data_IF_643954801596
#
_entry.id   IF_643954801596
#
_cell.length_a   1.000
_cell.length_b   1.000
_cell.length_c   1.000
_cell.angle_alpha   90.00
_cell.angle_beta   90.00
_cell.angle_gamma   90.00
#
_symmetry.space_group_name_H-M   'P 1'
#
loop_
_entity.id
_entity.type
_entity.pdbx_description
1 polymer ?
#
# COMPACT_ATOMS: atom_id res chain seq x y z
N UNK A 1 17.69 1.81 4.44
CA UNK A 1 17.82 0.50 4.56
C UNK A 1 16.67 0.38 3.49
N UNK A 2 16.77 -0.82 2.42
CA UNK A 2 16.42 -1.44 1.16
C UNK A 2 15.12 -1.87 1.82
N UNK A 3 14.07 -1.85 1.38
CA UNK A 3 12.44 -1.97 1.57
C UNK A 3 11.87 -2.66 0.33
N UNK A 4 10.85 -4.08 -0.30
CA UNK A 4 10.05 -4.04 -0.98
C UNK A 4 8.80 -4.19 -1.01
N UNK A 5 8.13 -3.03 -1.57
CA UNK A 5 6.93 -3.00 -1.94
C UNK A 5 6.33 -4.05 -2.54
N UNK A 6 5.72 -5.27 -2.15
CA UNK A 6 4.72 -5.79 -2.95
C UNK A 6 3.94 -5.64 -2.97
N UNK A 7 2.49 -5.60 -4.50
CA UNK A 7 1.38 -5.19 -4.59
C UNK A 7 0.69 -6.18 -4.69
N UNK A 8 -0.31 -6.19 -3.87
CA UNK A 8 -1.42 -7.30 -3.95
C UNK A 8 -2.72 -6.87 -5.04
N UNK A 9 -2.81 -6.72 -5.91
CA UNK A 9 -3.76 -6.32 -6.95
C UNK A 9 -5.03 -7.49 -7.24
N UNK A 10 -6.58 -7.07 -8.00
CA UNK A 10 -7.29 -7.89 -8.07
C UNK A 10 -6.72 -8.92 -8.61
N UNK A 11 -5.17 -9.11 -9.87
CA UNK A 11 -5.34 -10.14 -10.74
C UNK A 11 -4.13 -10.64 -9.95
N UNK A 12 -3.41 -10.23 -9.01
CA UNK A 12 -2.17 -11.19 -8.21
C UNK A 12 -1.01 -10.27 -7.74
N UNK A 13 -0.26 -11.00 -7.59
CA UNK A 13 1.16 -10.38 -6.30
C UNK A 13 1.91 -9.98 -7.70
N UNK A 14 2.09 -8.54 -7.53
CA UNK A 14 3.17 -8.06 -7.72
C UNK A 14 4.46 -7.79 -7.07
N UNK A 15 5.72 -8.27 -7.24
CA UNK A 15 6.77 -8.48 -6.42
C UNK A 15 7.54 -7.26 -6.88
N UNK A 16 7.87 -6.46 -6.34
CA UNK A 16 8.67 -5.42 -6.37
C UNK A 16 10.18 -6.06 -6.35
N UNK A 17 11.21 -5.75 -7.19
CA UNK A 17 12.56 -6.23 -7.50
C UNK A 17 13.17 -5.35 -7.16
N UNK A 18 13.15 -3.63 -7.50
CA UNK A 18 14.00 -2.89 -6.99
C UNK A 18 14.23 -2.69 -5.96
N UNK A 19 13.14 -2.52 -5.22
CA UNK A 19 13.24 -1.70 -3.82
C UNK A 19 13.42 -0.49 -3.57
N UNK A 20 13.07 0.27 -2.25
CA UNK A 20 13.05 1.99 -2.29
C UNK A 20 13.59 1.47 -0.71
N UNK A 21 14.92 3.17 -0.43
CA UNK A 21 15.85 3.30 0.20
C UNK A 21 13.99 3.86 0.95
N UNK A 22 14.34 3.61 2.57
CA UNK A 22 14.07 4.28 3.53
C UNK A 22 14.57 4.14 5.00
N UNK A 23 14.69 5.41 5.89
CA UNK A 23 15.50 5.66 6.66
C UNK A 23 14.66 4.76 8.17
N UNK A 24 13.35 3.97 7.96
CA UNK A 24 12.87 3.47 9.12
C UNK A 24 11.57 2.36 8.57
N UNK A 25 11.19 1.11 9.41
CA UNK A 25 10.28 0.41 9.02
C UNK A 25 8.87 1.62 9.52
N UNK A 26 8.89 2.48 10.31
CA UNK A 26 7.69 3.70 10.84
C UNK A 26 7.77 4.42 8.94
N UNK A 27 8.70 4.85 8.99
CA UNK A 27 8.96 5.60 7.21
C UNK A 27 8.32 4.98 6.41
N UNK A 28 8.52 3.68 6.23
CA UNK A 28 8.29 2.38 5.08
C UNK A 28 6.46 2.89 5.22
N UNK A 29 6.00 2.60 6.39
CA UNK A 29 4.57 2.27 6.42
C UNK A 29 4.11 3.74 6.34
N UNK A 30 4.22 4.82 6.62
CA UNK A 30 4.00 6.17 6.57
C UNK A 30 3.43 6.14 4.93
N UNK A 31 5.04 6.58 4.06
CA UNK A 31 5.05 6.42 2.62
C UNK A 31 3.90 5.38 2.27
N UNK A 32 3.91 4.23 2.19
CA UNK A 32 3.28 3.61 2.02
C UNK A 32 1.61 3.70 1.97
N UNK A 33 1.19 3.94 3.39
CA UNK A 33 0.12 4.36 3.49
C UNK A 33 -0.81 5.60 2.82
N UNK A 34 0.33 6.61 2.62
CA UNK A 34 -0.13 8.48 1.42
C UNK A 34 -0.38 7.90 0.48
N UNK A 35 0.70 7.10 -0.26
CA UNK A 35 0.75 6.56 -1.46
C UNK A 35 -0.04 6.03 -1.83
N UNK A 36 -0.52 4.71 -0.84
CA UNK A 36 -1.69 4.16 -1.15
C UNK A 36 -3.51 4.96 -1.39
N UNK A 37 -3.13 5.87 -0.25
CA UNK A 37 -4.73 7.42 -0.29
C UNK A 37 -4.02 7.73 -1.27
N UNK A 38 -3.07 7.86 -2.36
CA UNK A 38 -2.96 9.09 -3.23
C UNK A 38 -4.07 8.04 -3.89
N UNK A 39 -3.00 6.58 -4.39
CA UNK A 39 -4.14 6.10 -5.57
C UNK A 39 -5.73 5.88 -5.68
N UNK A 40 -6.38 5.95 -4.06
CA UNK A 40 -7.53 5.82 -3.90
C UNK A 40 -8.26 6.93 -4.57
N UNK A 41 -7.43 8.17 -4.12
CA UNK A 41 -7.97 9.49 -4.49
C UNK A 41 -7.94 9.36 -5.44
N UNK A 42 -7.34 9.08 -6.43
CA UNK A 42 -6.85 9.53 -8.14
C UNK A 42 -7.78 8.58 -8.76
N UNK A 43 -8.43 6.96 -8.46
CA UNK A 43 -9.58 6.03 -8.56
C UNK A 43 -10.50 6.81 -8.68
N UNK A 44 -11.12 7.82 -7.26
CA UNK A 44 -12.12 8.06 -6.86
C UNK A 44 -12.44 9.42 -7.70
N UNK A 45 -11.30 10.27 -8.44
CA UNK A 45 -11.35 11.39 -9.44
C UNK A 45 -11.92 10.90 -10.63
N UNK A 46 -11.19 9.61 -11.12
CA UNK A 46 -11.17 9.71 -12.09
C UNK A 46 -12.90 8.66 -12.33
N UNK A 47 -13.25 8.38 -11.93
CA UNK A 47 -14.12 7.01 -11.46
C UNK A 47 -14.30 5.80 -11.98
N UNK A 48 -12.80 5.24 -11.39
CA UNK A 48 -11.96 4.01 -11.99
C UNK A 48 -11.91 2.97 -10.57
N UNK A 49 -12.18 1.71 -10.83
CA UNK A 49 -12.19 1.02 -9.48
C UNK A 49 -11.22 0.73 -9.36
N UNK A 50 -10.84 0.54 -7.72
CA UNK A 50 -9.95 0.61 -6.97
C UNK A 50 -9.24 -0.69 -6.94
N UNK A 51 -8.44 -1.20 -7.81
CA UNK A 51 -8.02 -2.61 -8.19
C UNK A 51 -6.60 -3.26 -7.07
N UNK A 52 -6.23 -2.15 -6.48
CA UNK A 52 -5.46 -2.55 -5.29
C UNK A 52 -5.76 -2.98 -4.01
N UNK A 53 -5.57 -3.75 -3.74
CA UNK A 53 -6.08 -4.76 -2.50
C UNK A 53 -5.31 -4.25 -1.10
N UNK A 54 -3.62 -4.87 -1.09
CA UNK A 54 -2.68 -4.48 -0.01
C UNK A 54 -1.11 -4.21 -0.47
N UNK A 55 -0.57 -3.71 -0.11
CA UNK A 55 0.82 -3.53 -0.14
C UNK A 55 1.63 -3.90 0.96
N UNK A 56 2.61 -4.92 0.61
CA UNK A 56 3.38 -5.45 1.69
C UNK A 56 4.50 -5.06 1.53
N UNK A 57 5.26 -4.95 2.84
CA UNK A 57 6.97 -4.22 2.57
C UNK A 57 7.88 -5.05 3.88
N UNK A 58 8.56 -5.29 2.85
CA UNK A 58 9.75 -6.83 3.19
C UNK A 58 10.88 -6.00 3.09
N UNK A 59 11.46 -7.01 3.40
CA UNK A 59 13.30 -7.00 3.18
C UNK A 59 13.78 -7.57 2.15
N UNK A 60 14.96 -7.46 1.80
CA UNK A 60 15.53 -8.30 0.83
C UNK A 60 15.18 -10.03 1.02
N UNK A 61 15.11 -10.69 1.73
CA UNK A 61 15.19 -12.00 2.59
C UNK A 61 13.32 -12.04 2.09
N UNK A 62 12.85 -11.83 2.05
CA UNK A 62 10.98 -11.74 2.09
C UNK A 62 10.44 -11.40 3.22
N UNK A 63 11.60 -10.94 4.35
CA UNK A 63 10.70 -10.85 5.55
C UNK A 63 9.86 -9.37 6.01
N UNK A 64 8.50 -9.94 5.91
CA UNK A 64 7.06 -8.86 6.12
C UNK A 64 7.09 -8.10 7.32
N UNK A 65 7.58 -6.72 7.56
CA UNK A 65 7.20 -5.67 8.64
C UNK A 65 5.96 -5.70 8.86
N UNK A 66 5.09 -5.54 7.65
CA UNK A 66 3.66 -4.69 7.84
C UNK A 66 3.43 -5.33 6.16
N UNK A 67 2.01 -4.99 6.59
CA UNK A 67 1.10 -5.08 5.45
C UNK A 67 0.02 -3.83 5.71
N UNK A 68 -0.44 -3.10 4.84
CA UNK A 68 -1.35 -2.21 4.22
C UNK A 68 -2.35 -2.41 3.53
N UNK A 69 -3.77 -2.69 3.94
CA UNK A 69 -4.65 -2.93 3.34
C UNK A 69 -5.17 -1.27 2.59
N UNK A 70 -6.01 -1.58 1.34
CA UNK A 70 -6.91 -0.79 1.18
C UNK A 70 -8.46 -0.20 1.81
N UNK A 71 -8.85 -1.46 2.56
CA UNK A 71 -9.41 -1.52 4.05
C UNK A 71 -8.72 0.01 4.40
N UNK A 72 -7.77 -0.30 5.71
CA UNK A 72 -6.70 0.57 6.02
C UNK A 72 -7.06 2.28 5.80
N UNK A 73 -6.38 2.10 4.46
CA UNK A 73 -6.28 3.65 3.45
C UNK A 73 -7.53 4.19 3.50
N UNK A 74 -9.10 3.27 3.35
CA UNK A 74 -10.08 4.03 3.42
C UNK A 74 -11.03 4.18 4.53
N UNK A 75 -10.52 3.59 5.52
CA UNK A 75 -10.83 4.00 7.24
C UNK A 75 -10.65 5.22 7.58
N UNK A 76 -12.01 5.88 7.62
CA UNK A 76 -12.12 7.12 8.20
C UNK A 76 -12.51 8.06 6.69
N UNK A 77 -12.28 7.70 5.95
CA UNK A 77 -12.90 8.69 4.22
C UNK A 77 -14.35 8.75 4.54
N UNK A 78 -15.32 7.81 4.66
CA UNK A 78 -16.56 7.77 4.60
C UNK A 78 -17.16 7.77 5.96
N UNK A 79 -18.37 8.64 6.00
CA UNK A 79 -19.19 8.34 7.36
C UNK A 79 -19.50 7.32 7.51
N UNK A 80 -19.23 6.75 8.53
CA UNK A 80 -20.01 4.91 8.87
C UNK A 80 -21.57 5.70 9.23
N UNK A 81 -22.38 5.01 8.61
CA UNK A 81 -24.02 5.20 8.50
C UNK A 81 -24.24 4.32 9.57
N UNK A 82 -24.50 4.31 10.65
CA UNK A 82 -24.98 4.02 11.63
C UNK A 82 -26.75 4.21 11.33
#
# INVERSE_FOLDING_TARGET
MKFFLHVDEQRGLIHDVEGIDFPSVEKAVLETFFGMRDIAADCLRSGEELTLKAIAIADETGFVFATITSHDVLQGLFPTFS
#
